data_IF_993899181392
#
_entry.id   IF_993899181392
#
_cell.length_a   1.000
_cell.length_b   1.000
_cell.length_c   1.000
_cell.angle_alpha   90.00
_cell.angle_beta   90.00
_cell.angle_gamma   90.00
#
_symmetry.space_group_name_H-M   'P 1'
#
loop_
_entity.id
_entity.type
_entity.pdbx_description
1 polymer ?
#
# COMPACT_ATOMS: atom_id res chain seq x y z
N UNK A 1 13.21 -4.59 -13.30
CA UNK A 1 13.00 -3.55 -12.30
C UNK A 1 11.78 -3.14 -12.47
N UNK A 2 10.65 -3.45 -11.63
CA UNK A 2 9.62 -3.00 -11.69
C UNK A 2 9.01 -1.37 -11.05
N UNK A 3 9.24 -0.38 -11.90
CA UNK A 3 9.23 0.78 -11.94
C UNK A 3 7.85 1.80 -13.14
N UNK A 4 6.87 1.50 -11.34
CA UNK A 4 5.77 1.92 -12.23
C UNK A 4 5.86 3.82 -11.71
N UNK A 5 5.48 4.88 -12.96
CA UNK A 5 5.34 6.00 -12.31
C UNK A 5 4.08 6.65 -11.55
N UNK A 6 4.00 7.31 -10.91
CA UNK A 6 2.69 7.61 -9.99
C UNK A 6 1.67 8.53 -10.72
N UNK A 7 0.44 7.63 -10.22
CA UNK A 7 -0.81 8.22 -11.26
C UNK A 7 -1.18 10.03 -11.52
N UNK A 8 -1.67 10.38 -12.24
CA UNK A 8 -2.16 11.67 -11.93
C UNK A 8 -2.57 12.25 -10.76
N UNK A 9 -2.48 12.75 -10.25
CA UNK A 9 -3.72 13.21 -8.74
C UNK A 9 -3.93 15.07 -9.23
N UNK A 10 -5.17 15.56 -8.90
CA UNK A 10 -5.66 16.37 -8.27
C UNK A 10 -4.78 17.32 -7.46
N UNK A 11 -5.03 18.59 -7.06
CA UNK A 11 -4.16 19.59 -5.89
C UNK A 11 -5.48 18.84 -4.56
N UNK A 12 -6.00 18.91 -4.75
CA UNK A 12 -7.37 18.02 -3.64
C UNK A 12 -6.71 16.70 -3.11
N UNK A 13 -6.40 16.13 -4.08
CA UNK A 13 -6.32 14.59 -3.98
C UNK A 13 -4.71 14.20 -3.37
N UNK A 14 -3.86 15.41 -3.99
CA UNK A 14 -2.22 15.66 -3.65
C UNK A 14 -1.98 15.91 -2.23
N UNK A 15 -2.78 16.32 -1.62
CA UNK A 15 -2.97 17.57 0.17
C UNK A 15 -3.16 16.25 0.53
N UNK A 16 -4.55 15.35 0.56
CA UNK A 16 -5.15 14.15 1.22
C UNK A 16 -4.03 13.16 1.04
N UNK A 17 -2.96 12.93 0.18
CA UNK A 17 -1.96 11.81 0.04
C UNK A 17 -0.69 12.41 0.81
N UNK A 18 -0.43 13.47 0.95
CA UNK A 18 0.63 14.06 2.00
C UNK A 18 0.54 14.04 3.56
N UNK A 19 -1.23 14.45 3.26
CA UNK A 19 -1.81 14.26 5.05
C UNK A 19 -1.24 13.25 5.65
N UNK A 20 -1.57 11.31 5.02
CA UNK A 20 -1.83 10.30 5.35
C UNK A 20 -0.53 9.80 5.02
N UNK A 21 0.43 10.15 4.44
CA UNK A 21 1.83 9.85 4.57
C UNK A 21 2.59 10.63 5.61
N UNK A 22 2.43 11.61 5.80
CA UNK A 22 2.63 12.22 7.31
C UNK A 22 2.23 11.49 8.29
N UNK A 23 1.20 10.71 8.32
CA UNK A 23 0.45 10.05 9.57
C UNK A 23 1.17 9.25 9.54
N UNK A 24 1.11 8.18 8.36
CA UNK A 24 2.46 7.18 8.31
C UNK A 24 3.96 6.90 8.70
N UNK A 25 4.54 8.40 8.47
CA UNK A 25 5.26 8.57 9.33
C UNK A 25 5.85 8.82 10.65
N UNK A 26 4.95 9.48 10.92
CA UNK A 26 4.74 9.89 12.57
C UNK A 26 4.42 8.42 13.32
N UNK A 27 3.89 7.42 12.32
CA UNK A 27 3.61 5.69 13.40
C UNK A 27 4.88 5.14 13.38
N UNK A 28 5.74 5.45 12.30
CA UNK A 28 6.82 4.64 11.75
C UNK A 28 6.57 3.56 11.10
N UNK A 29 6.05 3.78 10.35
CA UNK A 29 5.21 2.50 9.41
C UNK A 29 6.04 2.53 7.95
N UNK A 30 5.94 4.09 7.49
CA UNK A 30 6.90 3.92 6.66
C UNK A 30 8.35 4.92 6.61
N UNK A 31 9.44 4.92 6.03
CA UNK A 31 10.31 6.05 5.93
C UNK A 31 10.53 6.36 4.60
N UNK A 32 11.72 7.43 4.70
CA UNK A 32 12.00 8.59 3.07
C UNK A 32 13.32 7.53 2.74
N UNK A 33 13.52 6.81 1.68
CA UNK A 33 14.30 6.52 1.20
C UNK A 33 15.76 7.14 1.04
N UNK A 34 16.89 7.01 1.25
CA UNK A 34 18.23 7.78 1.46
C UNK A 34 18.68 7.81 -0.01
N UNK A 35 19.53 8.78 -0.27
CA UNK A 35 19.89 9.28 -1.79
C UNK A 35 20.65 8.04 -2.04
N UNK A 36 21.38 7.25 -1.29
CA UNK A 36 22.61 5.99 -1.85
C UNK A 36 22.00 4.69 -1.87
N UNK A 37 20.40 4.52 -1.52
CA UNK A 37 19.10 3.50 -1.80
C UNK A 37 19.42 2.94 -2.96
N UNK A 38 19.14 1.82 -3.41
CA UNK A 38 18.77 1.45 -4.53
C UNK A 38 17.50 1.26 -4.57
N UNK A 39 16.60 1.68 -5.26
CA UNK A 39 15.43 1.08 -5.43
C UNK A 39 14.78 0.06 -6.64
N UNK A 40 14.51 -0.92 -6.45
CA UNK A 40 14.09 -1.95 -7.24
C UNK A 40 13.00 -2.11 -7.64
N UNK A 41 12.17 -1.24 -6.92
CA UNK A 41 10.66 -1.67 -7.03
C UNK A 41 9.89 -0.38 -6.71
N UNK A 42 9.08 0.14 -7.41
CA UNK A 42 8.12 1.42 -7.14
C UNK A 42 6.66 0.79 -7.69
N UNK A 43 5.92 1.21 -6.57
CA UNK A 43 3.98 0.69 -6.65
C UNK A 43 3.43 2.08 -6.40
N UNK A 44 2.73 2.78 -7.69
CA UNK A 44 1.51 3.87 -7.72
C UNK A 44 0.86 3.47 -6.36
N UNK A 45 0.71 4.64 -5.76
CA UNK A 45 -0.20 4.77 -4.01
C UNK A 45 -1.57 5.79 -4.29
N UNK A 46 -2.30 5.13 -5.17
CA UNK A 46 -3.67 6.10 -5.70
C UNK A 46 -4.54 6.34 -4.72
N UNK A 47 -5.20 7.53 -4.53
CA UNK A 47 -6.04 7.44 -3.31
C UNK A 47 -7.78 7.00 -3.81
N UNK A 48 -8.49 6.48 -2.81
CA UNK A 48 -9.38 6.07 -2.90
C UNK A 48 -10.61 6.48 -1.99
N UNK A 49 -11.50 6.88 -2.63
CA UNK A 49 -12.80 7.85 -1.51
C UNK A 49 -14.11 6.25 -1.15
N UNK A 50 -13.89 6.34 0.38
CA UNK A 50 -15.08 5.16 0.33
C UNK A 50 -15.42 5.45 2.20
N UNK A 51 -16.84 5.35 1.96
CA UNK A 51 -17.66 6.17 3.06
C UNK A 51 -17.08 7.27 3.89
N UNK A 52 -17.36 8.21 2.77
CA UNK A 52 -17.28 9.83 3.31
C UNK A 52 -15.72 10.25 3.87
N UNK A 53 -14.97 9.01 3.30
CA UNK A 53 -13.33 9.52 3.67
C UNK A 53 -12.55 8.75 3.02
N UNK A 54 -11.55 9.56 2.65
CA UNK A 54 -10.14 9.29 1.26
C UNK A 54 -9.25 8.03 2.07
N UNK A 55 -8.98 7.20 0.94
CA UNK A 55 -8.05 6.31 1.71
C UNK A 55 -6.84 6.47 0.80
N UNK A 56 -5.54 6.09 1.38
CA UNK A 56 -4.32 5.62 0.62
C UNK A 56 -4.03 4.07 0.30
N UNK A 57 -4.21 3.98 -1.07
CA UNK A 57 -3.84 2.27 -1.51
C UNK A 57 -2.88 2.31 -2.26
N UNK A 58 -2.15 1.35 -2.00
CA UNK A 58 -0.33 1.07 -2.95
C UNK A 58 -1.15 0.14 -3.96
N UNK A 59 -0.99 0.15 -4.99
CA UNK A 59 -1.44 -0.60 -6.11
C UNK A 59 -0.17 -2.24 -6.62
N UNK A 60 -0.52 -2.74 -5.48
CA UNK A 60 0.87 -4.10 -5.40
C UNK A 60 0.42 -5.40 -6.73
N UNK A 61 -0.53 -4.76 -7.52
CA UNK A 61 -0.87 -5.66 -8.68
C UNK A 61 0.21 -6.03 -9.42
N UNK A 62 0.90 -5.39 -9.86
CA UNK A 62 2.48 -5.84 -10.31
C UNK A 62 3.45 -6.13 -9.51
N UNK A 63 3.55 -5.97 -8.25
CA UNK A 63 4.60 -6.14 -7.47
C UNK A 63 4.17 -8.00 -6.74
N UNK A 64 3.05 -8.13 -6.90
CA UNK A 64 2.17 -9.25 -6.42
C UNK A 64 2.22 -10.93 -7.56
N UNK A 65 2.45 -10.19 -8.52
CA UNK A 65 2.70 -11.01 -9.99
C UNK A 65 4.54 -11.45 -9.98
N UNK A 66 5.20 -11.00 -9.31
CA UNK A 66 6.35 -10.84 -9.41
C UNK A 66 7.10 -11.68 -8.19
N UNK A 67 6.21 -11.30 -7.04
CA UNK A 67 6.52 -12.32 -5.90
C UNK A 67 6.06 -13.59 -5.81
N UNK A 68 6.29 -14.80 -5.30
CA UNK A 68 5.96 -16.01 -4.76
C UNK A 68 4.85 -15.79 -3.72
N UNK A 69 3.67 -15.95 -3.67
CA UNK A 69 2.81 -15.95 -2.39
C UNK A 69 3.26 -17.12 -1.66
N UNK A 70 3.57 -16.49 -0.13
CA UNK A 70 4.02 -17.74 0.92
C UNK A 70 2.63 -18.21 1.56
N UNK A 71 1.93 -19.16 1.08
CA UNK A 71 0.84 -19.57 1.61
C UNK A 71 0.34 -20.41 2.81
N UNK A 72 0.49 -19.21 4.22
CA UNK A 72 0.36 -19.58 5.41
C UNK A 72 -1.80 -20.62 5.19
N UNK A 73 -1.64 -21.77 6.00
CA UNK A 73 -2.81 -22.37 5.97
C UNK A 73 -3.93 -21.40 6.85
N UNK A 74 -4.63 -20.56 6.55
CA UNK A 74 -5.48 -19.92 7.25
C UNK A 74 -6.77 -20.61 7.58
N UNK A 75 -7.36 -20.82 8.35
CA UNK A 75 -8.76 -21.95 8.24
C UNK A 75 -9.75 -20.64 7.92
N UNK A 76 -11.33 -21.66 6.72
CA UNK A 76 -12.31 -20.93 6.64
C UNK A 76 -12.88 -20.74 7.77
N UNK A 77 -13.61 -19.38 7.92
CA UNK A 77 -14.35 -18.98 8.97
C UNK A 77 -15.52 -20.32 9.82
N UNK A 78 -15.74 -21.19 9.15
CA UNK A 78 -16.72 -22.08 9.37
C UNK A 78 -15.71 -23.05 10.18
N UNK A 79 -14.69 -23.49 9.80
CA UNK A 79 -13.30 -24.69 10.54
C UNK A 79 -12.90 -23.56 11.25
N UNK A 80 -13.00 -22.51 11.76
CA UNK A 80 -12.25 -21.79 12.82
C UNK A 80 -13.77 -21.81 14.32
N UNK A 81 -14.87 -21.87 13.67
CA UNK A 81 -15.80 -21.81 14.88
C UNK A 81 -16.15 -22.90 15.62
N UNK A 82 -16.27 -23.79 14.95
CA UNK A 82 -16.16 -25.33 15.24
C UNK A 82 -15.26 -25.84 16.24
N UNK A 83 -14.12 -25.80 16.69
CA UNK A 83 -13.51 -25.43 17.18
C UNK A 83 -13.65 -24.31 18.77
N UNK A 84 -14.40 -23.46 18.79
CA UNK A 84 -14.90 -23.10 19.94
C UNK A 84 -15.69 -23.68 21.05
#
# INVERSE_FOLDING_TARGET
MLRNPPYPETLETRKEIEKQINELLDMDVIRKIGHNEIVGITTPVPITWHYGNYRLCGDFRALNSYTKADIYPIPRIPHALDKL
#
